data_IF_870552296759
#
_entry.id   IF_870552296759
#
_cell.length_a   1.000
_cell.length_b   1.000
_cell.length_c   1.000
_cell.angle_alpha   90.00
_cell.angle_beta   90.00
_cell.angle_gamma   90.00
#
_symmetry.space_group_name_H-M   'P 1'
#
loop_
_entity.id
_entity.type
_entity.pdbx_description
1 polymer ?
#
# COMPACT_ATOMS: atom_id res chain seq x y z
N UNK A 1 -8.54 -16.35 3.81
CA UNK A 1 -7.54 -17.17 3.85
C UNK A 1 -6.78 -16.84 4.53
N UNK A 2 -6.28 -17.41 5.56
CA UNK A 2 -5.44 -17.27 6.87
C UNK A 2 -4.09 -17.06 5.78
N UNK A 3 -3.38 -15.38 6.87
CA UNK A 3 -2.11 -15.30 6.17
C UNK A 3 -1.46 -16.68 6.30
N UNK A 4 -0.08 -16.94 5.29
CA UNK A 4 0.90 -18.09 5.44
C UNK A 4 1.63 -18.18 6.05
N UNK A 5 1.66 -17.24 7.14
CA UNK A 5 2.82 -17.04 8.04
C UNK A 5 2.53 -17.65 9.36
N UNK A 6 3.74 -18.47 9.95
CA UNK A 6 3.44 -18.48 11.19
C UNK A 6 3.23 -17.63 12.22
N UNK A 7 2.65 -18.32 13.76
CA UNK A 7 1.95 -17.29 14.56
C UNK A 7 3.21 -16.69 15.01
N UNK A 8 4.35 -17.04 15.21
CA UNK A 8 5.84 -16.73 15.56
C UNK A 8 6.20 -15.32 14.98
N UNK A 9 6.18 -15.83 14.14
CA UNK A 9 6.28 -14.42 12.82
C UNK A 9 5.77 -13.43 12.66
N UNK A 10 4.20 -13.49 12.57
CA UNK A 10 3.38 -12.79 12.53
C UNK A 10 3.27 -11.94 13.76
N UNK A 11 3.87 -12.42 14.99
CA UNK A 11 4.17 -11.84 16.41
C UNK A 11 5.21 -10.67 16.11
N UNK A 12 6.22 -11.52 15.84
CA UNK A 12 7.42 -10.85 15.38
C UNK A 12 7.18 -8.95 14.54
N UNK A 13 6.37 -9.31 13.30
CA UNK A 13 6.20 -8.30 12.55
C UNK A 13 5.44 -7.70 13.23
N UNK A 14 4.38 -8.05 14.69
CA UNK A 14 3.20 -6.88 15.61
C UNK A 14 4.29 -6.25 16.41
N UNK A 15 5.29 -6.79 16.97
CA UNK A 15 6.41 -5.96 17.73
C UNK A 15 7.28 -5.18 16.69
N UNK A 16 7.72 -5.60 15.99
CA UNK A 16 8.86 -4.53 16.03
C UNK A 16 8.00 -3.36 14.65
N UNK A 17 6.71 -3.42 14.43
CA UNK A 17 6.14 -2.28 13.20
C UNK A 17 5.91 -1.33 14.28
N UNK A 18 5.21 -2.04 15.57
CA UNK A 18 4.96 -0.79 16.60
C UNK A 18 6.87 0.07 17.22
N UNK A 19 7.80 -0.58 17.34
CA UNK A 19 9.28 -0.48 17.54
C UNK A 19 9.52 0.99 15.93
N UNK A 20 9.44 0.19 14.92
CA UNK A 20 9.67 1.18 14.21
C UNK A 20 9.03 2.44 13.37
N UNK A 21 7.26 2.57 13.56
CA UNK A 21 6.97 3.19 13.39
C UNK A 21 7.29 4.48 14.98
N UNK A 22 7.55 4.50 16.00
CA UNK A 22 7.49 4.80 17.15
C UNK A 22 9.19 5.50 16.81
N UNK A 23 10.16 4.75 16.40
CA UNK A 23 11.30 5.59 16.08
C UNK A 23 11.14 6.17 15.45
N UNK A 24 11.10 6.21 14.32
CA UNK A 24 10.80 7.07 12.99
C UNK A 24 9.84 8.57 13.62
N UNK A 25 9.28 8.12 14.32
CA UNK A 25 8.16 9.36 15.16
C UNK A 25 8.64 10.82 16.35
N UNK A 26 10.51 9.61 16.56
CA UNK A 26 11.29 10.35 17.24
C UNK A 26 11.82 11.47 16.87
N UNK A 27 12.10 11.71 15.36
CA UNK A 27 12.98 12.45 14.35
C UNK A 27 11.57 13.46 13.24
N UNK A 28 10.30 12.25 13.08
CA UNK A 28 9.66 12.94 12.14
C UNK A 28 7.99 13.03 12.46
N UNK A 29 7.66 14.26 12.53
CA UNK A 29 6.33 14.19 13.07
C UNK A 29 5.23 13.90 11.81
N UNK A 30 5.88 13.70 10.31
CA UNK A 30 5.11 13.86 8.73
C UNK A 30 4.95 12.41 8.77
N UNK A 31 3.84 11.92 8.41
CA UNK A 31 3.68 10.43 8.31
C UNK A 31 4.06 9.75 7.60
N UNK A 32 4.23 8.41 7.67
CA UNK A 32 4.82 7.45 6.75
C UNK A 32 4.12 6.70 5.69
N UNK A 33 4.46 7.50 4.53
CA UNK A 33 4.17 7.06 3.30
C UNK A 33 5.43 6.58 2.22
N UNK A 34 5.25 5.93 0.65
CA UNK A 34 5.84 5.97 -0.20
C UNK A 34 7.03 5.03 0.42
N UNK A 35 8.15 5.71 0.11
CA UNK A 35 9.98 4.98 -0.20
C UNK A 35 9.84 4.81 1.49
N UNK A 36 9.10 5.53 2.22
CA UNK A 36 9.51 5.84 4.09
C UNK A 36 8.92 3.99 4.11
N UNK A 37 7.77 4.16 3.79
CA UNK A 37 7.14 2.56 4.54
C UNK A 37 7.69 1.60 4.14
N UNK A 38 8.43 1.56 2.59
CA UNK A 38 9.37 0.70 2.24
C UNK A 38 10.28 0.30 3.48
N UNK A 39 11.44 1.23 3.76
CA UNK A 39 12.19 1.31 4.52
C UNK A 39 12.23 0.95 5.73
N UNK A 40 11.00 1.25 6.53
CA UNK A 40 10.25 0.62 7.53
C UNK A 40 10.32 -0.77 7.73
N UNK A 41 9.44 -1.18 6.61
CA UNK A 41 8.77 -2.45 6.42
C UNK A 41 10.01 -3.33 6.13
N UNK A 42 11.32 -3.13 5.75
CA UNK A 42 12.61 -3.62 5.30
C UNK A 42 13.11 -3.99 6.99
N UNK A 43 12.93 -3.03 7.28
CA UNK A 43 13.66 -3.40 9.28
C UNK A 43 12.50 -4.36 9.55
N UNK A 44 11.07 -3.96 9.81
CA UNK A 44 10.40 -4.75 10.20
C UNK A 44 10.41 -6.67 9.73
N UNK A 45 10.54 -6.90 8.75
CA UNK A 45 10.63 -7.88 8.18
C UNK A 45 11.99 -8.68 8.39
N UNK A 46 13.48 -7.69 8.84
CA UNK A 46 14.94 -8.01 9.01
C UNK A 46 14.47 -8.74 10.51
N UNK A 47 14.08 -8.06 11.41
CA UNK A 47 14.24 -8.22 12.61
C UNK A 47 13.23 -9.36 12.70
N UNK A 48 11.80 -9.16 12.02
CA UNK A 48 11.31 -10.65 12.58
C UNK A 48 11.67 -12.29 12.05
N UNK A 49 13.31 -11.86 11.59
CA UNK A 49 13.83 -13.11 11.14
C UNK A 49 13.78 -13.74 9.50
N UNK A 50 13.19 -12.35 9.04
CA UNK A 50 12.86 -12.87 7.34
C UNK A 50 14.18 -12.08 7.01
N UNK A 51 14.98 -12.75 5.94
CA UNK A 51 15.86 -12.96 4.70
C UNK A 51 15.86 -12.03 3.97
N UNK A 52 16.18 -10.84 3.46
CA UNK A 52 15.97 -9.81 2.67
C UNK A 52 16.49 -9.62 1.58
N UNK A 53 16.12 -10.39 0.26
CA UNK A 53 16.80 -10.65 -1.03
C UNK A 53 17.42 -9.46 -1.98
N UNK A 54 15.82 -8.59 -2.09
CA UNK A 54 15.94 -7.08 -2.90
C UNK A 54 15.15 -6.11 -2.09
N UNK A 55 15.48 -4.56 -2.12
CA UNK A 55 14.41 -3.71 -2.39
C UNK A 55 14.35 -3.08 -3.28
N UNK A 56 13.49 -2.03 -3.64
CA UNK A 56 13.32 -1.44 -4.82
C UNK A 56 13.46 -0.34 -4.23
N UNK A 57 13.27 0.05 -3.08
CA UNK A 57 14.14 1.72 -2.82
C UNK A 57 13.59 3.05 -3.79
N UNK A 58 12.22 2.49 -3.74
CA UNK A 58 11.25 3.99 -3.77
C UNK A 58 11.24 4.19 -5.24
N UNK A 59 11.59 2.54 -5.92
CA UNK A 59 11.48 2.57 -7.67
C UNK A 59 10.00 2.88 -7.97
N UNK A 60 10.02 3.45 -8.85
CA UNK A 60 8.52 3.26 -9.58
C UNK A 60 7.92 2.16 -10.48
N UNK A 61 8.78 1.28 -10.45
CA UNK A 61 8.72 -0.12 -11.18
C UNK A 61 7.91 -0.50 -10.47
N UNK A 62 6.13 -1.25 -11.00
CA UNK A 62 5.15 -2.06 -11.06
C UNK A 62 5.75 -2.75 -10.94
N UNK A 63 5.17 -3.80 -9.34
CA UNK A 63 5.37 -5.07 -9.10
C UNK A 63 5.78 -5.16 -7.37
N UNK A 64 6.56 -6.22 -7.31
CA UNK A 64 7.37 -5.79 -5.62
C UNK A 64 8.46 -5.43 -5.67
N UNK A 65 8.05 -4.36 -4.30
CA UNK A 65 9.15 -3.27 -3.71
C UNK A 65 10.01 -4.51 -2.86
N UNK A 66 9.41 -4.94 -1.99
CA UNK A 66 10.36 -5.99 -1.19
C UNK A 66 10.16 -7.46 -1.72
N UNK A 67 11.21 -8.43 -1.75
CA UNK A 67 11.56 -9.43 -1.80
C UNK A 67 12.53 -10.21 -0.74
N UNK A 68 11.81 -11.48 -0.02
CA UNK A 68 12.60 -11.53 1.51
C UNK A 68 11.57 -13.19 1.47
N UNK A 69 12.36 -13.98 2.53
CA UNK A 69 12.00 -15.40 2.82
C UNK A 69 10.98 -15.86 2.90
N UNK A 70 9.72 -14.47 3.54
CA UNK A 70 8.62 -14.79 3.25
C UNK A 70 7.39 -14.45 2.62
N UNK A 71 8.24 -13.86 1.34
CA UNK A 71 7.54 -13.76 0.10
C UNK A 71 7.67 -12.23 -0.30
N UNK A 72 7.00 -12.00 -1.61
CA UNK A 72 7.19 -10.89 -2.07
C UNK A 72 6.29 -9.76 -1.85
N UNK A 73 6.55 -8.45 -1.78
CA UNK A 73 5.57 -7.27 -0.90
C UNK A 73 5.60 -6.17 -1.66
N UNK A 74 4.12 -6.13 -2.34
CA UNK A 74 4.12 -4.57 -2.82
C UNK A 74 3.32 -4.02 -2.02
N UNK A 75 4.13 -2.73 -1.58
CA UNK A 75 4.27 -1.87 -0.19
C UNK A 75 3.27 -0.99 -0.81
N UNK A 76 2.42 -0.48 0.08
CA UNK A 76 1.02 0.51 -0.30
C UNK A 76 1.22 1.51 0.90
N UNK A 77 0.83 2.88 0.99
CA UNK A 77 0.79 3.84 1.79
C UNK A 77 -0.81 4.51 1.34
N UNK A 78 -1.55 4.49 2.27
CA UNK A 78 -2.74 5.03 2.22
C UNK A 78 -3.58 6.14 3.12
N UNK A 79 -4.17 6.26 3.31
CA UNK A 79 -4.85 7.43 4.51
C UNK A 79 -6.31 6.99 4.18
N UNK A 80 -7.00 7.08 5.15
CA UNK A 80 -8.83 6.08 5.59
C UNK A 80 -9.13 7.41 5.37
N UNK A 81 -10.17 7.16 4.41
CA UNK A 81 -11.09 8.80 4.04
C UNK A 81 -11.78 9.25 4.81
N UNK A 82 -12.53 8.12 5.40
CA UNK A 82 -13.49 8.61 7.03
C UNK A 82 -12.90 8.72 7.97
N UNK A 83 -13.55 8.66 9.53
CA UNK A 83 -13.27 8.75 10.49
C UNK A 83 -13.50 7.42 11.03
N UNK A 84 -14.33 6.67 10.62
CA UNK A 84 -14.98 5.51 10.71
C UNK A 84 -13.45 4.57 10.34
N UNK A 85 -12.58 4.63 9.81
CA UNK A 85 -11.71 3.57 8.92
C UNK A 85 -12.51 2.93 8.02
N UNK A 86 -13.21 2.96 7.56
CA UNK A 86 -14.01 1.75 6.77
C UNK A 86 -13.70 1.47 5.12
N UNK A 87 -12.92 2.84 4.84
CA UNK A 87 -12.63 3.32 3.46
C UNK A 87 -11.16 3.31 2.73
N UNK A 88 -10.59 2.95 2.04
CA UNK A 88 -9.26 3.38 1.78
C UNK A 88 -9.13 3.16 -0.18
N UNK A 89 -8.23 4.21 -0.64
CA UNK A 89 -8.13 4.20 -2.19
C UNK A 89 -6.33 3.68 -2.26
N UNK A 90 -6.01 2.51 -2.53
CA UNK A 90 -5.18 2.33 -3.55
C UNK A 90 -4.56 1.97 -4.67
N UNK A 91 -3.47 3.27 -5.13
CA UNK A 91 -3.06 2.84 -6.51
C UNK A 91 -2.20 1.94 -7.02
N UNK A 92 -2.43 1.65 -8.43
CA UNK A 92 -1.68 0.61 -8.46
C UNK A 92 -1.61 0.04 -9.87
N UNK A 93 -0.58 -0.11 -10.73
CA UNK A 93 -0.02 -0.36 -12.18
C UNK A 93 -0.52 0.90 -12.86
N UNK A 94 0.36 1.28 -13.91
CA UNK A 94 0.23 2.53 -14.74
C UNK A 94 -0.08 1.73 -16.35
N UNK A 95 -1.20 1.72 -16.46
CA UNK A 95 -1.52 0.98 -17.72
C UNK A 95 -1.87 1.57 -18.97
N UNK A 96 -1.11 2.48 -18.92
CA UNK A 96 -0.78 3.18 -20.33
C UNK A 96 -0.36 2.85 -21.78
N UNK A 97 0.09 1.59 -21.59
CA UNK A 97 0.90 0.19 -22.92
C UNK A 97 -0.78 -0.44 -23.58
N UNK A 98 -1.89 -0.40 -22.79
CA UNK A 98 -2.83 -1.30 -22.71
C UNK A 98 -4.27 -0.38 -22.84
N UNK A 99 -3.88 0.92 -22.33
CA UNK A 99 -5.25 1.58 -22.24
C UNK A 99 -5.49 3.33 -22.31
N UNK A 100 -5.77 4.17 -23.01
CA UNK A 100 -5.35 5.66 -23.13
C UNK A 100 -6.73 5.84 -23.49
N UNK A 101 -7.21 7.63 -23.82
CA UNK A 101 -8.17 8.39 -24.03
C UNK A 101 -8.11 8.08 -25.75
N UNK A 102 -7.18 7.80 -26.35
CA UNK A 102 -7.48 7.67 -27.87
C UNK A 102 -7.69 5.81 -28.10
N UNK A 103 -7.09 5.23 -27.26
CA UNK A 103 -7.70 3.77 -27.34
C UNK A 103 -8.00 3.14 -26.11
N UNK A 104 -9.18 2.72 -25.83
CA UNK A 104 -9.44 2.42 -24.50
C UNK A 104 -9.11 1.38 -24.09
N UNK A 105 -8.40 0.30 -24.78
CA UNK A 105 -8.31 -1.13 -24.80
C UNK A 105 -9.70 -2.19 -24.43
N UNK A 106 -9.13 -2.87 -23.83
CA UNK A 106 -10.07 -4.31 -23.91
C UNK A 106 -9.61 -4.99 -22.26
N UNK A 107 -11.01 -4.97 -21.50
CA UNK A 107 -10.51 -5.78 -20.07
C UNK A 107 -9.83 -7.05 -20.03
N UNK A 108 -10.38 -7.53 -21.22
CA UNK A 108 -8.92 -8.77 -21.37
C UNK A 108 -7.37 -8.46 -21.00
N UNK A 109 -7.20 -7.39 -22.00
CA UNK A 109 -5.61 -7.34 -22.18
C UNK A 109 -5.51 -6.60 -21.08
N UNK A 110 -6.30 -5.62 -20.70
CA UNK A 110 -5.46 -4.78 -19.20
C UNK A 110 -5.55 -5.76 -17.66
N UNK A 111 -6.41 -6.90 -18.40
CA UNK A 111 -6.39 -7.95 -16.62
C UNK A 111 -4.85 -8.84 -17.19
N UNK A 112 -4.51 -9.30 -18.43
CA UNK A 112 -3.12 -9.92 -18.75
C UNK A 112 -2.50 -8.96 -18.61
N UNK A 113 -2.00 -7.74 -18.72
CA UNK A 113 -1.22 -7.07 -18.36
C UNK A 113 -0.75 -6.38 -16.63
N UNK A 114 -2.06 -6.25 -16.24
CA UNK A 114 -2.01 -6.78 -14.86
C UNK A 114 -1.30 -7.53 -14.05
N UNK A 115 -1.57 -8.79 -14.54
CA UNK A 115 -1.20 -10.54 -13.99
C UNK A 115 -0.26 -10.59 -14.28
N UNK A 116 0.24 -10.38 -15.74
CA UNK A 116 1.83 -10.08 -16.04
C UNK A 116 2.78 -9.51 -15.26
N UNK A 117 2.61 -7.92 -14.91
CA UNK A 117 2.82 -7.23 -13.65
C UNK A 117 2.72 -7.88 -12.29
N UNK A 118 2.21 -8.65 -11.93
CA UNK A 118 2.13 -9.14 -10.46
C UNK A 118 2.98 -10.38 -10.31
N UNK A 119 4.55 -9.68 -9.70
CA UNK A 119 5.35 -10.87 -9.51
C UNK A 119 5.22 -10.62 -7.64
N UNK A 120 4.60 -10.24 -7.13
CA UNK A 120 4.77 -10.38 -5.85
C UNK A 120 3.26 -11.75 -4.96
N UNK A 121 3.66 -11.59 -3.45
CA UNK A 121 2.19 -12.42 -3.28
C UNK A 121 1.64 -11.62 -2.41
N UNK A 122 2.03 -10.36 -1.58
CA UNK A 122 1.13 -10.06 -0.60
C UNK A 122 1.20 -8.21 -1.10
N UNK A 123 0.32 -7.70 -0.55
CA UNK A 123 -0.02 -6.06 -0.22
C UNK A 123 0.40 -5.87 1.23
N UNK A 124 1.66 -5.24 1.18
CA UNK A 124 1.77 -4.76 2.70
C UNK A 124 1.39 -3.24 2.52
N UNK A 125 0.20 -3.16 3.29
CA UNK A 125 -0.27 -1.41 3.25
C UNK A 125 -0.50 -1.20 4.79
N UNK A 126 0.18 0.33 4.70
CA UNK A 126 0.23 0.94 5.87
C UNK A 126 -0.95 1.86 5.40
N UNK A 127 -2.09 2.07 6.51
CA UNK A 127 -3.09 3.14 6.56
C UNK A 127 -2.93 3.88 7.47
N UNK A 128 -3.10 5.18 7.29
CA UNK A 128 -3.62 5.91 8.19
C UNK A 128 -4.90 6.60 8.53
N UNK A 129 -5.13 6.88 10.10
CA UNK A 129 -5.63 8.04 10.30
C UNK A 129 -5.04 9.05 11.08
N UNK A 130 -4.99 10.55 10.31
CA UNK A 130 -4.09 11.48 10.77
C UNK A 130 -5.29 12.20 11.53
N UNK A 131 -4.87 12.81 12.85
CA UNK A 131 -5.47 13.92 13.86
C UNK A 131 -4.46 15.14 13.68
N UNK A 132 -5.10 16.48 14.85
CA UNK A 132 -4.36 17.42 14.88
C UNK A 132 -3.18 16.89 15.44
N UNK A 133 -2.72 16.04 16.64
CA UNK A 133 -2.16 15.86 17.55
C UNK A 133 -1.32 14.43 17.57
N UNK A 134 -1.96 13.21 16.50
CA UNK A 134 -1.31 12.31 17.21
C UNK A 134 -2.10 11.50 15.25
N UNK A 135 -1.25 10.32 15.31
CA UNK A 135 -1.23 9.93 14.14
C UNK A 135 -1.41 8.11 14.26
N UNK A 136 -2.75 7.52 13.84
CA UNK A 136 -2.97 5.90 13.91
C UNK A 136 -2.25 5.37 12.76
N UNK A 137 -1.58 4.37 12.92
CA UNK A 137 -0.96 3.37 11.44
C UNK A 137 -1.97 2.06 11.86
N UNK A 138 -2.29 1.52 11.21
CA UNK A 138 -2.74 0.29 10.49
C UNK A 138 -1.97 -0.90 9.51
N UNK A 139 -1.14 -1.84 9.81
CA UNK A 139 -0.54 -2.16 8.92
C UNK A 139 -1.59 -3.76 8.29
N UNK A 140 -1.86 -3.98 7.38
CA UNK A 140 -2.23 -4.67 6.62
C UNK A 140 -1.35 -5.74 5.70
N UNK A 141 -1.37 -7.26 5.54
CA UNK A 141 -1.20 -7.80 5.19
C UNK A 141 -2.44 -8.64 4.43
N UNK A 142 -1.78 -8.29 2.84
CA UNK A 142 -3.34 -8.85 1.84
C UNK A 142 -2.85 -9.61 0.70
N UNK A 143 -3.38 -11.17 0.70
CA UNK A 143 -2.69 -11.75 -0.14
C UNK A 143 -3.16 -10.68 -1.91
N UNK A 144 -2.32 -10.89 -2.88
CA UNK A 144 -2.65 -10.53 -4.18
C UNK A 144 -3.33 -11.16 -4.92
N UNK A 145 -3.84 -12.51 -4.44
CA UNK A 145 -5.18 -13.24 -4.96
C UNK A 145 -6.35 -13.48 -4.50
N UNK A 146 -5.80 -12.34 -3.30
CA UNK A 146 -7.46 -11.57 -2.80
C UNK A 146 -8.81 -11.51 -3.81
N UNK A 147 -9.76 -11.81 -3.66
CA UNK A 147 -10.75 -11.96 -4.45
C UNK A 147 -11.28 -9.93 -4.20
N UNK A 148 -10.81 -8.84 -3.70
CA UNK A 148 -10.61 -7.71 -3.13
C UNK A 148 -9.52 -6.76 -4.38
N UNK A 149 -8.94 -7.76 -4.38
CA UNK A 149 -7.19 -7.45 -4.81
C UNK A 149 -7.28 -7.95 -6.57
N UNK A 150 -7.84 -8.70 -6.92
CA UNK A 150 -7.60 -9.37 -8.08
C UNK A 150 -9.05 -8.44 -8.95
N UNK A 151 -8.49 -8.27 -9.89
CA UNK A 151 -9.13 -7.68 -11.09
C UNK A 151 -10.28 -8.33 -11.59
N UNK A 152 -9.68 -9.75 -11.75
CA UNK A 152 -10.46 -10.92 -12.55
C UNK A 152 -11.75 -10.98 -11.45
N UNK A 153 -11.54 -11.06 -10.41
CA UNK A 153 -12.93 -11.33 -9.36
C UNK A 153 -14.06 -10.31 -10.03
N UNK A 154 -13.98 -8.71 -10.63
CA UNK A 154 -15.30 -8.16 -11.15
C UNK A 154 -15.67 -8.32 -12.14
N UNK A 155 -16.99 -7.58 -12.16
CA UNK A 155 -17.33 -7.48 -13.55
C UNK A 155 -17.31 -6.01 -14.47
N UNK A 156 -16.30 -5.66 -15.05
CA UNK A 156 -15.98 -4.35 -15.76
C UNK A 156 -16.93 -4.05 -16.36
N UNK A 157 -16.91 -2.16 -16.59
CA UNK A 157 -18.28 -1.47 -17.35
C UNK A 157 -17.28 -0.47 -17.98
N UNK A 158 -17.71 0.16 -19.30
CA UNK A 158 -17.13 1.36 -19.48
C UNK A 158 -17.88 2.51 -18.86
N UNK A 159 -17.20 3.11 -18.15
CA UNK A 159 -16.67 4.46 -17.70
C UNK A 159 -17.16 5.58 -18.48
N UNK A 160 -18.47 6.11 -18.62
CA UNK A 160 -18.71 7.00 -19.55
C UNK A 160 -18.54 8.41 -18.85
N UNK A 161 -18.05 9.80 -19.80
CA UNK A 161 -18.20 11.43 -18.94
C UNK A 161 -19.42 11.35 -19.21
N UNK A 162 -19.86 12.35 -18.18
CA UNK A 162 -21.11 12.75 -18.14
C UNK A 162 -21.46 14.69 -18.66
N UNK A 163 -20.20 15.37 -18.54
CA UNK A 163 -19.87 16.53 -18.72
C UNK A 163 -19.32 17.03 -19.56
N UNK A 164 -18.69 18.00 -20.42
CA UNK A 164 -17.69 18.80 -20.89
C UNK A 164 -17.05 18.09 -22.03
N UNK A 165 -15.95 18.32 -22.51
CA UNK A 165 -15.66 17.79 -23.87
C UNK A 165 -15.71 16.55 -24.11
N UNK A 166 -15.88 15.36 -23.04
CA UNK A 166 -16.03 14.16 -22.47
C UNK A 166 -17.23 13.48 -22.49
N UNK A 167 -17.94 14.07 -23.00
CA UNK A 167 -19.46 13.86 -22.33
C UNK A 167 -19.72 12.87 -23.53
N UNK A 168 -20.52 11.65 -22.93
CA UNK A 168 -20.96 11.01 -23.92
C UNK A 168 -19.91 9.83 -24.63
N UNK A 169 -18.56 9.99 -24.27
CA UNK A 169 -17.48 9.58 -24.34
C UNK A 169 -17.09 8.54 -23.29
N UNK A 170 -16.27 7.30 -23.29
CA UNK A 170 -15.64 6.42 -22.99
C UNK A 170 -14.17 7.08 -22.26
N UNK A 171 -14.31 7.52 -20.97
CA UNK A 171 -13.21 8.28 -20.36
C UNK A 171 -12.46 7.09 -19.17
N UNK A 172 -12.69 5.63 -19.22
CA UNK A 172 -11.67 4.92 -18.64
C UNK A 172 -12.76 3.59 -18.65
N UNK A 173 -12.52 2.83 -17.53
CA UNK A 173 -12.97 1.86 -17.03
C UNK A 173 -13.65 1.87 -15.37
N UNK A 174 -14.52 0.46 -14.85
CA UNK A 174 -14.91 0.86 -13.35
C UNK A 174 -15.66 -0.72 -13.62
N UNK A 175 -16.03 -0.85 -12.27
CA UNK A 175 -16.22 -2.42 -11.75
C UNK A 175 -17.44 -2.52 -10.82
N UNK A 176 -18.32 -3.47 -11.10
CA UNK A 176 -19.62 -3.26 -10.61
C UNK A 176 -19.02 -3.65 -8.81
N UNK A 177 -19.15 -3.02 -7.74
CA UNK A 177 -18.93 -3.22 -6.36
C UNK A 177 -18.95 -4.41 -6.14
N UNK A 178 -18.13 -4.80 -5.12
CA UNK A 178 -18.19 -6.35 -4.82
C UNK A 178 -18.35 -6.00 -3.07
N UNK A 179 -19.11 -6.40 -2.34
CA UNK A 179 -18.93 -6.12 -0.80
C UNK A 179 -18.63 -4.76 0.05
N UNK A 180 -18.61 -3.55 -1.22
CA UNK A 180 -18.51 -1.98 -0.86
C UNK A 180 -17.58 -1.75 -1.45
N UNK A 181 -16.37 -2.55 -2.23
CA UNK A 181 -15.14 -2.70 -2.64
C UNK A 181 -15.36 -2.50 -4.62
N UNK A 182 -14.19 -1.42 -4.96
CA UNK A 182 -14.40 -1.36 -6.39
C UNK A 182 -13.38 -1.00 -7.20
N UNK A 183 -12.81 -1.49 -8.47
CA UNK A 183 -11.76 -0.52 -9.04
C UNK A 183 -11.98 0.16 -10.18
N UNK A 184 -11.28 1.04 -10.65
CA UNK A 184 -11.40 1.79 -11.71
C UNK A 184 -10.18 2.30 -12.24
N UNK A 185 -10.09 2.43 -13.45
CA UNK A 185 -9.20 3.02 -14.23
C UNK A 185 -9.90 4.57 -15.32
N UNK A 186 -9.00 5.67 -14.76
CA UNK A 186 -9.42 7.09 -15.56
C UNK A 186 -8.42 6.73 -16.87
N UNK A 187 -8.67 7.31 -18.14
CA UNK A 187 -8.39 7.97 -19.40
C UNK A 187 -7.56 9.51 -18.80
N UNK A 188 -6.32 9.19 -17.85
CA UNK A 188 -5.47 10.15 -18.09
C UNK A 188 -4.32 9.90 -18.11
N UNK A 189 -3.10 11.48 -17.17
CA UNK A 189 -2.01 11.15 -18.16
C UNK A 189 -1.64 9.58 -17.53
N UNK A 190 -1.68 8.99 -16.52
CA UNK A 190 -0.69 7.77 -16.16
C UNK A 190 -2.23 6.32 -16.21
N UNK A 191 -3.33 6.51 -16.69
CA UNK A 191 -3.93 5.52 -16.72
C UNK A 191 -3.96 4.45 -15.85
N UNK A 192 -3.84 4.99 -14.67
CA UNK A 192 -3.85 4.24 -13.33
C UNK A 192 -5.22 3.43 -12.86
N UNK A 193 -4.53 2.27 -12.76
CA UNK A 193 -5.67 1.47 -12.02
C UNK A 193 -5.80 2.24 -10.59
N UNK A 194 -6.65 2.34 -10.02
CA UNK A 194 -7.30 2.51 -8.54
C UNK A 194 -8.16 1.22 -7.35
N UNK A 195 -7.86 1.09 -6.78
CA UNK A 195 -8.47 -0.18 -5.60
C UNK A 195 -9.37 0.57 -4.92
N UNK A 196 -10.99 0.38 -4.47
CA UNK A 196 -11.30 1.78 -3.74
C UNK A 196 -11.90 0.05 -2.64
N UNK A 197 -11.65 0.21 -1.77
CA UNK A 197 -11.38 -1.00 -0.41
C UNK A 197 -12.37 -0.39 0.58
N UNK A 198 -13.37 -1.65 0.54
CA UNK A 198 -14.19 -1.39 2.10
C UNK A 198 -13.95 -2.33 2.90
N UNK A 199 -13.48 -1.72 4.34
CA UNK A 199 -13.24 -2.55 4.78
C UNK A 199 -14.07 -3.00 6.14
N UNK A 200 -14.73 -4.45 6.36
CA UNK A 200 -15.59 -5.14 6.99
C UNK A 200 -14.87 -5.22 8.66
N UNK A 201 -15.50 -5.53 9.16
CA UNK A 201 -14.75 -6.39 10.84
C UNK A 201 -13.88 -7.80 10.63
N UNK A 202 -14.21 -8.14 9.52
CA UNK A 202 -14.19 -9.77 9.63
C UNK A 202 -12.65 -9.49 8.79
N UNK A 203 -12.53 -8.63 7.92
CA UNK A 203 -11.04 -8.18 7.16
C UNK A 203 -10.42 -7.41 8.20
N UNK A 204 -10.55 -6.87 8.99
CA UNK A 204 -9.62 -5.44 10.06
C UNK A 204 -9.16 -6.72 10.83
N UNK A 205 -10.09 -7.88 11.72
CA UNK A 205 -9.73 -9.01 12.15
C UNK A 205 -8.96 -10.28 11.46
N UNK A 206 -8.58 -10.24 10.67
CA UNK A 206 -8.08 -11.09 9.29
C UNK A 206 -6.52 -10.75 9.34
N UNK A 207 -6.94 -9.28 8.62
CA UNK A 207 -5.30 -9.18 7.80
C UNK A 207 -4.78 -7.95 8.41
N UNK A 208 -5.28 -7.30 9.19
CA UNK A 208 -4.44 -6.24 10.53
C UNK A 208 -3.29 -7.10 11.47
N UNK A 209 -2.34 -6.75 10.78
CA UNK A 209 -1.33 -7.51 11.58
C UNK A 209 -0.55 -6.73 12.76
N UNK A 210 -0.65 -5.67 12.70
CA UNK A 210 -0.54 -4.76 13.49
C UNK A 210 -0.74 -3.13 14.03
N UNK A 211 -1.51 -2.49 14.88
CA UNK A 211 -2.12 -1.21 14.89
C UNK A 211 -0.81 -0.46 15.93
N UNK A 212 -0.68 1.03 15.78
CA UNK A 212 0.05 1.93 16.45
C UNK A 212 -0.46 2.83 16.70
N UNK A 213 -0.52 3.82 17.79
CA UNK A 213 -0.54 5.54 17.80
C UNK A 213 0.56 5.65 18.24
N UNK A 214 0.62 7.10 17.17
CA UNK A 214 1.78 8.34 17.70
C UNK A 214 1.56 9.13 18.02
N UNK A 215 2.03 10.27 18.40
CA UNK A 215 2.09 11.65 18.43
C UNK A 215 2.46 12.26 17.54
N UNK A 216 1.99 13.69 16.70
CA UNK A 216 2.66 14.22 15.78
C UNK A 216 3.47 15.61 16.31
N UNK A 217 4.83 14.73 16.72
CA UNK A 217 5.53 15.48 17.62
C UNK A 217 6.97 15.20 17.69
N UNK A 218 7.97 15.78 16.57
CA UNK A 218 9.43 15.62 17.07
C UNK A 218 9.95 16.00 17.76
N UNK A 219 10.36 14.40 18.99
CA UNK A 219 11.16 14.58 20.02
C UNK A 219 12.43 14.72 20.24
N UNK A 220 13.21 14.67 19.37
CA UNK A 220 14.84 14.49 19.01
C UNK A 220 14.35 14.91 17.19
N UNK A 221 15.99 16.08 17.35
CA UNK A 221 16.33 16.11 16.07
C UNK A 221 17.41 15.83 15.21
N UNK A 222 17.67 15.57 13.92
CA UNK A 222 18.87 14.82 13.33
C UNK A 222 20.27 15.88 14.35
N UNK A 223 20.19 17.06 14.76
CA UNK A 223 21.31 17.24 15.37
C UNK A 223 21.64 16.53 16.96
N UNK A 224 20.98 16.55 17.69
CA UNK A 224 20.27 15.97 18.88
C UNK A 224 20.78 14.21 18.81
N UNK A 225 20.23 13.41 17.66
CA UNK A 225 20.67 12.22 16.98
C UNK A 225 21.90 12.22 16.87
N UNK A 226 22.53 13.03 16.14
CA UNK A 226 24.20 12.71 15.69
C UNK A 226 25.30 13.07 17.18
N UNK A 227 24.42 14.08 18.26
CA UNK A 227 25.22 14.52 19.04
C UNK A 227 25.41 13.47 20.57
N UNK A 228 24.12 12.74 20.21
CA UNK A 228 23.97 10.87 20.94
C UNK A 228 25.00 9.61 20.08
N UNK A 229 25.50 10.34 19.19
CA UNK A 229 26.46 9.21 18.15
C UNK A 229 27.49 9.80 17.50
N UNK A 230 28.03 10.18 18.34
CA UNK A 230 29.76 11.15 17.94
C UNK A 230 30.42 10.47 16.99
N UNK A 231 30.62 11.48 15.74
CA UNK A 231 31.95 10.53 15.21
C UNK A 231 32.89 9.63 15.79
N UNK A 232 33.21 8.39 15.01
CA UNK A 232 34.63 8.24 16.09
C UNK A 232 35.57 8.42 15.19
N UNK A 233 36.59 9.56 15.69
CA UNK A 233 37.36 10.43 15.78
C UNK A 233 38.79 9.69 15.52
N UNK A 234 39.06 8.90 14.41
CA UNK A 234 40.29 8.13 13.82
C UNK A 234 41.23 9.00 13.87
N UNK A 235 42.29 9.23 15.10
CA UNK A 235 43.30 10.12 15.52
C UNK A 235 44.78 9.31 14.55
#
# INVERSE_FOLDING_TARGET
MALAFTPELVHGFASYFRKCVRGYHLLNAEPIKESVWEAINTQILTHAGCIIYSQASGSHSPGSDISCSAGNFSNKSVKYETASKDHFNISSYRLTCVCSSSDPGNITDIIAEINRRKNFQYYSIIAREEQSDKILYDWFIISADHPLMDPSSYTWVPLIGKRGKNKDSQIGWKTEPINGSSMSITFSLSSQLWLSISLTEEMRQTYIVATTQVKKQTIMDYIQLSENHPEEVEI
#
